data_IF_794006988831
#
_entry.id   IF_794006988831
#
_cell.length_a   1.000
_cell.length_b   1.000
_cell.length_c   1.000
_cell.angle_alpha   90.00
_cell.angle_beta   90.00
_cell.angle_gamma   90.00
#
_symmetry.space_group_name_H-M   'P 1'
#
loop_
_entity.id
_entity.type
_entity.pdbx_description
1 polymer ?
#
# COMPACT_ATOMS: atom_id res chain seq x y z
N UNK A 1 3.88 -62.24 -34.75
CA UNK A 1 3.85 -62.00 -33.31
C UNK A 1 5.27 -61.62 -32.80
N UNK A 2 5.39 -60.36 -32.09
CA UNK A 2 6.30 -60.06 -30.84
C UNK A 2 7.52 -59.91 -31.38
N UNK A 3 8.24 -59.01 -31.49
CA UNK A 3 9.37 -58.54 -30.90
C UNK A 3 9.65 -57.13 -30.18
N UNK A 4 10.07 -57.22 -28.86
CA UNK A 4 10.52 -55.97 -28.12
C UNK A 4 11.72 -55.62 -27.62
N UNK A 5 11.86 -54.54 -27.68
CA UNK A 5 13.09 -54.01 -26.98
C UNK A 5 14.11 -53.12 -27.57
N UNK A 6 14.58 -51.82 -26.84
CA UNK A 6 15.46 -51.32 -26.36
C UNK A 6 15.60 -50.55 -27.35
N UNK A 7 15.43 -49.05 -26.75
CA UNK A 7 16.16 -47.92 -26.14
C UNK A 7 17.82 -47.75 -26.69
N UNK A 8 18.04 -46.27 -26.64
CA UNK A 8 18.98 -45.52 -26.18
C UNK A 8 19.24 -44.13 -27.00
N UNK A 9 19.47 -43.34 -26.09
CA UNK A 9 20.23 -42.11 -26.62
C UNK A 9 19.98 -40.66 -26.55
N UNK A 10 19.36 -39.84 -25.13
CA UNK A 10 18.82 -38.98 -25.76
C UNK A 10 19.01 -37.91 -23.59
N UNK A 11 20.38 -37.90 -23.42
CA UNK A 11 20.29 -37.39 -22.39
C UNK A 11 21.41 -37.07 -21.96
N UNK A 12 22.08 -35.55 -22.97
CA UNK A 12 23.25 -34.36 -22.64
C UNK A 12 22.90 -32.65 -23.07
N UNK A 13 21.70 -32.48 -22.98
CA UNK A 13 21.70 -31.18 -22.88
C UNK A 13 21.04 -30.41 -21.91
N UNK A 14 20.58 -31.02 -20.78
CA UNK A 14 19.67 -29.82 -20.06
C UNK A 14 19.90 -29.45 -18.83
N UNK A 15 21.20 -29.60 -18.34
CA UNK A 15 21.75 -28.81 -17.49
C UNK A 15 22.58 -28.00 -17.45
N UNK A 16 23.00 -27.12 -18.45
CA UNK A 16 24.32 -26.29 -18.64
C UNK A 16 23.43 -24.89 -18.14
N UNK A 17 22.05 -24.31 -18.06
CA UNK A 17 21.70 -23.13 -18.08
C UNK A 17 20.99 -22.90 -16.93
N UNK A 18 20.63 -23.75 -15.83
CA UNK A 18 20.42 -23.41 -14.44
C UNK A 18 21.00 -22.95 -13.33
N UNK A 19 21.96 -23.00 -13.12
CA UNK A 19 23.07 -22.59 -12.29
C UNK A 19 23.69 -20.52 -12.62
N UNK A 20 23.54 -20.22 -13.70
CA UNK A 20 23.36 -18.74 -13.79
C UNK A 20 22.04 -18.04 -13.37
N UNK A 21 20.86 -17.97 -13.32
CA UNK A 21 19.69 -17.52 -13.29
C UNK A 21 19.13 -17.56 -11.51
N UNK A 22 19.76 -18.07 -11.01
CA UNK A 22 19.30 -17.71 -9.65
C UNK A 22 20.26 -17.05 -8.86
N UNK A 23 21.59 -16.12 -9.31
CA UNK A 23 22.29 -15.34 -8.26
C UNK A 23 21.77 -14.37 -9.12
N UNK A 24 21.03 -13.35 -9.88
CA UNK A 24 20.38 -12.08 -10.10
C UNK A 24 19.48 -11.44 -9.17
N UNK A 25 18.30 -12.41 -8.48
CA UNK A 25 17.51 -11.96 -8.22
C UNK A 25 17.44 -11.40 -6.47
N UNK A 26 18.45 -11.46 -5.96
CA UNK A 26 18.73 -11.16 -4.04
C UNK A 26 19.03 -9.97 -4.00
N UNK A 27 19.64 -8.76 -4.84
CA UNK A 27 20.10 -7.34 -4.89
C UNK A 27 18.79 -6.47 -4.75
N UNK A 28 17.31 -6.70 -5.03
CA UNK A 28 16.45 -5.85 -5.22
C UNK A 28 15.60 -5.52 -4.22
N UNK A 29 15.61 -5.98 -3.02
CA UNK A 29 14.77 -5.59 -1.84
C UNK A 29 15.14 -5.11 -0.60
N UNK A 30 16.27 -4.52 -0.41
CA UNK A 30 16.96 -3.21 0.26
C UNK A 30 16.41 -1.77 -0.16
N UNK A 31 15.19 -1.76 -0.21
CA UNK A 31 15.23 0.04 -0.54
C UNK A 31 15.52 -0.13 1.22
N UNK A 32 15.70 1.41 1.57
CA UNK A 32 16.05 1.96 2.73
C UNK A 32 14.30 2.42 2.75
N UNK A 33 13.85 2.31 3.77
CA UNK A 33 12.45 2.91 4.16
C UNK A 33 12.56 4.23 4.31
N UNK A 34 13.03 5.13 3.14
CA UNK A 34 12.71 6.56 3.33
C UNK A 34 11.80 7.08 4.00
N UNK A 35 11.67 7.76 5.29
CA UNK A 35 10.84 8.10 6.09
C UNK A 35 9.36 8.04 5.49
N UNK A 36 8.33 7.90 5.65
CA UNK A 36 7.20 8.36 4.83
C UNK A 36 6.53 9.09 5.15
N UNK A 37 6.11 10.07 4.31
CA UNK A 37 5.82 11.30 4.36
C UNK A 37 4.40 10.98 5.06
N UNK A 38 3.74 11.73 6.07
CA UNK A 38 2.99 12.13 6.94
C UNK A 38 1.91 11.48 6.01
N UNK A 39 0.61 11.03 5.59
CA UNK A 39 -0.30 11.09 4.61
C UNK A 39 -1.24 11.80 4.97
N UNK A 40 -1.53 13.33 4.45
CA UNK A 40 -1.80 14.47 4.78
C UNK A 40 -2.91 14.18 3.21
N UNK A 41 -4.66 13.91 3.87
CA UNK A 41 -5.16 13.92 2.74
C UNK A 41 -5.70 15.13 2.50
N UNK A 42 -6.54 15.65 1.27
CA UNK A 42 -6.64 16.40 0.46
C UNK A 42 -7.51 17.35 1.39
N UNK A 43 -7.40 18.67 1.23
CA UNK A 43 -8.20 19.67 1.80
C UNK A 43 -9.89 19.88 1.80
N UNK A 44 -10.66 19.75 2.81
CA UNK A 44 -12.15 19.59 2.37
C UNK A 44 -12.54 21.10 1.44
N UNK A 45 -12.21 22.23 2.12
CA UNK A 45 -13.05 23.40 1.20
C UNK A 45 -12.53 23.20 -0.43
N UNK A 46 -10.83 22.54 -0.72
CA UNK A 46 -10.63 22.73 -1.88
C UNK A 46 -11.51 21.88 -2.56
N UNK A 47 -11.52 20.28 -1.79
CA UNK A 47 -12.25 19.37 -2.36
C UNK A 47 -13.78 19.71 -3.15
N UNK A 48 -14.51 19.90 -1.89
CA UNK A 48 -15.72 20.62 -1.96
C UNK A 48 -16.10 21.89 -3.08
N UNK A 49 -15.41 22.98 -3.05
CA UNK A 49 -15.31 23.75 -4.13
C UNK A 49 -15.44 23.19 -5.56
N UNK A 50 -14.84 22.24 -6.03
CA UNK A 50 -14.95 21.29 -6.95
C UNK A 50 -15.81 20.49 -7.64
N UNK A 51 -16.22 19.75 -6.34
CA UNK A 51 -17.22 18.52 -6.33
C UNK A 51 -18.93 18.93 -6.16
N UNK A 52 -19.56 19.10 -7.50
CA UNK A 52 -20.94 18.91 -7.42
C UNK A 52 -21.39 17.78 -6.88
N UNK A 53 -21.26 17.19 -5.47
CA UNK A 53 -22.58 16.37 -5.40
C UNK A 53 -21.83 15.87 -3.88
N UNK A 54 -22.21 14.82 -4.11
CA UNK A 54 -21.46 13.54 -2.11
C UNK A 54 -20.13 13.49 -2.46
N UNK A 55 -19.56 14.34 -1.32
CA UNK A 55 -17.96 13.94 -1.24
C UNK A 55 -17.70 13.02 -0.20
N UNK A 56 -16.92 12.45 0.09
CA UNK A 56 -16.51 11.33 0.94
C UNK A 56 -15.49 12.07 2.18
N UNK A 57 -15.52 11.94 3.22
CA UNK A 57 -15.04 12.63 4.28
C UNK A 57 -14.13 11.17 4.95
N UNK A 58 -13.06 11.48 5.26
CA UNK A 58 -12.44 10.53 5.90
C UNK A 58 -11.95 11.50 7.18
N UNK A 59 -11.94 10.64 8.67
CA UNK A 59 -11.67 11.32 9.51
C UNK A 59 -10.20 9.97 10.49
N UNK A 60 -9.56 10.60 10.80
CA UNK A 60 -8.28 9.79 11.44
C UNK A 60 -8.12 10.35 13.30
N UNK A 61 -7.59 9.20 13.93
CA UNK A 61 -6.83 9.95 15.07
C UNK A 61 -5.98 8.97 15.48
N UNK A 62 -4.67 9.06 15.10
CA UNK A 62 -3.66 8.42 15.26
C UNK A 62 -2.16 8.91 15.84
N UNK A 63 -1.61 7.62 16.61
CA UNK A 63 -0.65 8.40 17.59
C UNK A 63 0.86 7.78 16.77
N UNK A 64 1.67 8.45 16.59
CA UNK A 64 3.42 8.46 16.22
C UNK A 64 4.39 8.81 16.96
N UNK A 65 5.54 7.60 17.55
CA UNK A 65 6.35 7.61 17.93
C UNK A 65 7.73 8.42 16.95
N UNK A 66 8.26 9.72 17.36
CA UNK A 66 9.53 10.33 16.90
C UNK A 66 10.52 9.39 16.66
N UNK A 67 11.90 9.42 16.85
CA UNK A 67 12.94 8.95 16.66
C UNK A 67 13.68 9.33 18.17
N UNK A 68 12.81 10.20 18.74
CA UNK A 68 13.38 10.06 20.30
C UNK A 68 12.09 9.94 21.50
N UNK A 69 11.20 8.73 20.94
CA UNK A 69 10.60 7.88 22.31
C UNK A 69 9.37 9.45 22.31
N UNK A 70 8.95 10.33 21.52
CA UNK A 70 7.92 11.35 21.76
C UNK A 70 7.12 10.81 21.35
N UNK A 71 5.35 10.61 21.56
CA UNK A 71 4.50 10.60 21.12
C UNK A 71 3.63 11.63 20.64
N UNK A 72 3.58 11.72 19.34
CA UNK A 72 3.28 12.92 18.43
C UNK A 72 1.69 12.42 18.51
N UNK A 73 0.32 13.12 18.95
CA UNK A 73 -1.07 12.31 18.66
C UNK A 73 -1.46 13.24 17.47
N UNK A 74 -1.99 12.80 16.57
CA UNK A 74 -2.58 14.06 15.50
C UNK A 74 -4.35 12.78 15.39
N UNK A 75 -4.97 14.30 14.77
CA UNK A 75 -6.40 14.16 14.13
C UNK A 75 -6.19 14.69 13.31
N UNK A 76 -6.85 13.92 12.23
CA UNK A 76 -6.51 14.06 10.48
C UNK A 76 -8.25 14.13 10.51
N UNK A 77 -8.59 15.27 9.23
CA UNK A 77 -9.58 15.30 8.34
C UNK A 77 -9.31 15.53 7.34
N UNK A 78 -9.81 14.69 5.85
CA UNK A 78 -9.51 14.97 4.67
C UNK A 78 -10.98 14.72 3.85
N UNK A 79 -11.29 15.56 2.68
CA UNK A 79 -12.24 15.37 1.37
C UNK A 79 -11.65 14.78 0.68
N UNK A 80 -12.77 13.74 0.00
CA UNK A 80 -12.11 12.72 -1.67
C UNK A 80 -13.32 13.23 -2.26
N UNK A 81 -13.68 12.70 -3.40
CA UNK A 81 -14.45 12.25 -4.71
C UNK A 81 -14.72 11.41 -4.47
N UNK A 82 -13.86 10.17 -3.72
CA UNK A 82 -14.74 8.77 -4.46
C UNK A 82 -14.74 8.34 -2.99
N UNK A 83 -14.86 7.15 -3.02
CA UNK A 83 -14.88 6.67 -1.71
C UNK A 83 -13.52 5.49 -1.59
N UNK A 84 -13.46 4.99 -2.99
CA UNK A 84 -11.98 4.32 -3.02
C UNK A 84 -10.31 5.31 -2.71
N UNK A 85 -10.63 6.67 -2.62
CA UNK A 85 -9.75 7.50 -2.68
C UNK A 85 -9.62 7.48 -0.95
N UNK A 86 -10.68 7.87 -0.08
CA UNK A 86 -10.69 7.45 1.21
C UNK A 86 -10.55 6.49 1.95
N UNK A 87 -10.72 5.75 1.26
CA UNK A 87 -10.49 4.73 1.75
C UNK A 87 -8.93 3.55 1.85
N UNK A 88 -8.13 4.16 0.58
CA UNK A 88 -7.15 4.19 0.34
C UNK A 88 -6.51 4.92 1.07
N UNK A 89 -6.65 6.28 1.35
CA UNK A 89 -5.76 7.05 2.24
C UNK A 89 -5.88 6.74 3.69
N UNK A 90 -7.14 6.00 4.27
CA UNK A 90 -7.08 5.77 5.41
C UNK A 90 -6.26 4.47 5.92
N UNK A 91 -6.26 3.28 4.82
CA UNK A 91 -5.32 2.76 5.05
C UNK A 91 -3.88 2.88 4.81
N UNK A 92 -3.45 3.98 4.14
CA UNK A 92 -1.88 4.33 4.04
C UNK A 92 -1.46 4.96 5.43
N UNK A 93 -3.21 5.97 6.38
CA UNK A 93 -2.63 6.21 7.44
C UNK A 93 -2.68 5.46 8.59
N UNK A 94 -3.42 4.45 8.25
CA UNK A 94 -3.29 3.24 9.63
C UNK A 94 -1.48 2.59 9.91
N UNK A 95 -1.31 2.69 8.18
CA UNK A 95 0.66 1.69 8.19
C UNK A 95 1.52 2.95 8.80
N UNK A 96 1.08 4.36 8.62
CA UNK A 96 1.83 5.58 9.45
C UNK A 96 1.72 5.91 10.81
N UNK A 97 0.05 5.55 11.19
CA UNK A 97 -0.04 5.95 13.02
C UNK A 97 0.03 4.63 13.44
N UNK A 98 1.05 4.35 13.84
CA UNK A 98 1.50 2.38 14.56
C UNK A 98 0.31 2.83 16.10
N UNK A 99 0.40 3.61 16.46
CA UNK A 99 -0.08 3.50 17.90
C UNK A 99 -1.40 4.43 18.13
N UNK A 100 -2.27 3.47 18.77
CA UNK A 100 -3.76 4.05 19.35
C UNK A 100 -4.20 4.79 18.11
N UNK A 101 -4.80 3.93 17.48
CA UNK A 101 -5.27 4.23 16.05
C UNK A 101 -6.96 3.75 16.26
N UNK A 102 -7.53 5.11 16.17
CA UNK A 102 -9.15 5.24 16.68
C UNK A 102 -10.02 5.75 16.07
N UNK A 103 -11.05 6.10 15.78
CA UNK A 103 -12.27 7.23 14.91
C UNK A 103 -11.65 6.69 13.39
N UNK A 104 -11.33 6.04 12.83
CA UNK A 104 -11.05 5.73 11.94
C UNK A 104 -12.28 5.70 10.45
N UNK A 105 -12.82 6.60 9.78
CA UNK A 105 -14.11 6.47 9.27
C UNK A 105 -14.16 7.30 7.49
N UNK A 106 -14.76 6.20 6.99
CA UNK A 106 -15.00 7.58 6.05
C UNK A 106 -16.62 7.13 5.72
N UNK A 107 -17.14 8.14 5.77
CA UNK A 107 -18.74 8.38 5.06
C UNK A 107 -19.04 9.56 3.69
N UNK A 108 -19.88 9.02 3.47
CA UNK A 108 -20.11 10.09 2.54
C UNK A 108 -20.89 11.71 3.33
N UNK A 109 -20.45 12.56 2.42
CA UNK A 109 -21.17 13.84 3.26
C UNK A 109 -21.74 14.84 1.92
N UNK A 110 -22.57 15.09 2.17
CA UNK A 110 -23.41 15.70 0.99
C UNK A 110 -22.70 17.59 1.83
N UNK A 111 -22.33 18.33 0.45
CA UNK A 111 -22.37 19.97 1.27
C UNK A 111 -23.90 20.23 1.39
N UNK A 112 -23.64 21.23 2.67
CA UNK A 112 -24.63 21.74 3.36
C UNK A 112 -24.83 23.48 1.88
N UNK A 113 -25.93 23.07 1.28
CA UNK A 113 -25.91 24.33 0.38
C UNK A 113 -26.56 25.48 1.30
#
# INVERSE_FOLDING_TARGET
MMTLRSLTFGASLAFANLAFAVLALTVLAAQPAGAQAPPFGPDCPQVMARTHGTVWVGTIRGQREDMWDSVETRFQRSCFQSRAACEKWLYDARSYYTLNFDNDLCRPMQPRR
#
